data_IF_768126955619
#
_entry.id   IF_768126955619
#
_cell.length_a   1.000
_cell.length_b   1.000
_cell.length_c   1.000
_cell.angle_alpha   90.00
_cell.angle_beta   90.00
_cell.angle_gamma   90.00
#
_symmetry.space_group_name_H-M   'P 1'
#
loop_
_entity.id
_entity.type
_entity.pdbx_description
1 polymer ?
#
# COMPACT_ATOMS: atom_id res chain seq x y z
N UNK A 1 -8.72 24.73 16.17
CA UNK A 1 -8.21 24.14 15.16
C UNK A 1 -9.54 23.92 13.79
N UNK A 2 -9.68 24.39 12.98
CA UNK A 2 -10.86 24.40 12.52
C UNK A 2 -10.76 22.74 11.61
N UNK A 3 -12.27 22.25 11.79
CA UNK A 3 -12.51 20.92 11.80
C UNK A 3 -12.53 20.65 10.08
N UNK A 4 -11.75 20.10 9.34
CA UNK A 4 -11.34 19.32 7.97
C UNK A 4 -12.20 18.80 7.47
N UNK A 5 -12.78 18.45 6.61
CA UNK A 5 -13.18 17.62 5.52
C UNK A 5 -12.47 16.11 4.79
N UNK A 6 -11.99 15.74 5.87
CA UNK A 6 -10.74 14.51 5.32
C UNK A 6 -11.61 13.41 5.08
N UNK A 7 -11.68 12.97 3.08
CA UNK A 7 -11.89 11.87 2.58
C UNK A 7 -11.07 10.88 2.40
N UNK A 8 -9.80 11.26 2.53
CA UNK A 8 -8.76 10.45 2.17
C UNK A 8 -7.75 10.28 3.11
N UNK A 9 -7.23 9.19 3.72
CA UNK A 9 -6.00 9.23 4.79
C UNK A 9 -5.24 7.90 3.76
N UNK A 10 -4.24 8.90 4.23
CA UNK A 10 -2.94 7.53 3.09
C UNK A 10 -2.09 7.40 3.99
N UNK A 11 -1.58 5.76 4.19
CA UNK A 11 -0.72 5.67 5.62
C UNK A 11 0.28 5.02 5.06
N UNK A 12 1.53 5.23 5.26
CA UNK A 12 3.02 4.53 4.96
C UNK A 12 2.74 3.20 6.20
N UNK A 13 3.39 2.40 5.65
CA UNK A 13 2.92 0.93 6.59
C UNK A 13 4.42 0.89 7.64
N UNK A 14 5.50 0.59 7.37
CA UNK A 14 6.26 -0.03 7.96
C UNK A 14 7.14 1.23 9.11
N UNK A 15 6.85 1.09 10.21
CA UNK A 15 7.22 1.97 11.40
C UNK A 15 5.84 3.80 11.43
N UNK A 16 4.81 3.28 11.30
CA UNK A 16 3.72 4.17 10.72
C UNK A 16 2.41 3.26 11.54
N UNK A 17 2.36 2.79 10.18
CA UNK A 17 0.71 1.81 10.49
C UNK A 17 1.11 0.63 11.75
N UNK A 18 2.32 0.00 11.17
CA UNK A 18 2.87 -1.20 11.79
C UNK A 18 3.59 -0.79 12.91
N UNK A 19 3.96 -1.32 13.56
CA UNK A 19 4.65 -1.14 14.97
C UNK A 19 6.00 -2.18 14.83
N UNK A 20 7.02 -2.16 15.30
CA UNK A 20 8.59 -2.57 15.04
C UNK A 20 8.04 -4.30 15.18
N UNK A 21 7.44 -5.15 15.50
CA UNK A 21 6.37 -6.21 15.73
C UNK A 21 5.79 -6.51 13.82
N UNK A 22 6.00 -5.60 13.42
CA UNK A 22 4.98 -5.41 11.93
C UNK A 22 3.51 -5.49 12.02
N UNK A 23 2.58 -5.41 13.27
CA UNK A 23 1.44 -5.25 14.16
C UNK A 23 0.89 -3.97 13.58
N UNK A 24 -0.54 -3.84 13.38
CA UNK A 24 -1.29 -3.18 13.73
C UNK A 24 -2.18 -3.45 14.96
N UNK A 25 -1.97 -2.04 15.90
CA UNK A 25 -2.48 -2.06 17.10
C UNK A 25 -3.86 -2.19 17.17
N UNK A 26 -4.51 -2.83 18.59
CA UNK A 26 -5.87 -2.90 18.17
C UNK A 26 -6.64 -1.18 18.36
N UNK A 27 -5.80 -0.35 18.75
CA UNK A 27 -6.32 1.04 19.01
C UNK A 27 -6.29 1.52 17.79
N UNK A 28 -4.58 1.38 16.62
CA UNK A 28 -5.07 2.12 15.57
C UNK A 28 -5.89 1.55 14.92
N UNK A 29 -6.27 0.10 14.68
CA UNK A 29 -7.25 -0.68 13.90
C UNK A 29 -8.76 -0.11 14.41
N UNK A 30 -8.96 0.23 15.70
CA UNK A 30 -10.54 1.18 16.26
C UNK A 30 -10.07 2.10 15.41
N UNK A 31 -9.16 2.88 15.38
CA UNK A 31 -9.44 4.46 14.72
C UNK A 31 -9.44 4.18 13.41
N UNK A 32 -8.92 3.41 12.64
CA UNK A 32 -9.46 2.95 11.34
C UNK A 32 -10.69 2.61 10.58
N UNK A 33 -11.20 1.54 11.96
CA UNK A 33 -12.62 1.40 11.76
C UNK A 33 -14.06 2.42 12.10
N UNK A 34 -12.86 3.12 12.49
CA UNK A 34 -14.24 4.97 13.09
C UNK A 34 -14.00 5.62 11.50
N UNK A 35 -12.59 6.03 11.10
CA UNK A 35 -12.67 6.82 9.95
C UNK A 35 -13.46 6.19 9.13
N UNK A 36 -13.36 4.90 8.80
CA UNK A 36 -13.85 4.41 7.49
C UNK A 36 -15.59 4.31 7.30
N UNK A 37 -15.87 4.24 9.07
CA UNK A 37 -17.63 4.33 8.85
C UNK A 37 -18.35 5.93 8.78
N UNK A 38 -17.04 7.07 9.52
CA UNK A 38 -17.70 8.49 8.76
C UNK A 38 -17.33 8.83 7.00
N UNK A 39 -17.01 7.75 6.40
CA UNK A 39 -16.91 7.72 4.81
C UNK A 39 -15.23 7.99 4.50
N UNK A 40 -14.48 8.00 5.51
CA UNK A 40 -12.94 8.38 4.93
C UNK A 40 -12.27 6.85 4.07
N UNK A 41 -11.81 7.17 3.07
CA UNK A 41 -11.44 6.01 2.40
C UNK A 41 -9.60 6.16 2.94
N UNK A 42 -9.17 4.74 3.03
CA UNK A 42 -8.13 4.54 3.70
C UNK A 42 -7.27 3.84 2.38
N UNK A 43 -5.95 4.41 2.38
CA UNK A 43 -5.10 4.38 1.77
C UNK A 43 -3.90 3.74 1.88
N UNK A 44 -3.62 2.51 1.29
CA UNK A 44 -1.95 1.84 2.29
C UNK A 44 -1.02 2.06 1.44
N UNK A 45 0.21 2.79 1.32
CA UNK A 45 0.67 3.64 0.29
C UNK A 45 2.13 3.11 1.02
N UNK A 46 3.14 2.54 0.43
CA UNK A 46 4.20 1.57 0.64
C UNK A 46 5.02 1.22 -1.03
N UNK A 47 6.59 1.17 -0.55
CA UNK A 47 7.49 0.78 -1.16
C UNK A 47 7.22 -0.58 -2.00
N UNK A 48 6.63 -1.35 -1.21
CA UNK A 48 6.61 -2.49 -1.30
C UNK A 48 5.85 -3.24 -2.71
N UNK A 49 5.79 -4.65 -3.49
CA UNK A 49 5.32 -4.58 -4.16
C UNK A 49 3.71 -4.98 -3.49
N UNK A 50 2.49 -4.71 -4.27
CA UNK A 50 0.90 -5.25 -4.12
C UNK A 50 0.99 -6.28 -3.23
N UNK A 51 1.65 -7.64 -3.57
CA UNK A 51 1.90 -9.06 -2.73
C UNK A 51 1.87 -9.07 -1.53
N UNK A 52 2.67 -7.65 -1.59
CA UNK A 52 3.39 -7.63 -0.03
C UNK A 52 2.78 -6.70 0.94
N UNK A 53 1.58 -5.99 0.67
CA UNK A 53 0.86 -5.13 1.10
C UNK A 53 -0.73 -5.94 1.40
N UNK A 54 -1.52 -6.44 0.10
CA UNK A 54 -2.23 -6.89 0.27
C UNK A 54 -3.28 -8.15 1.60
N UNK A 55 -1.85 -8.83 2.32
CA UNK A 55 -2.39 -9.38 3.33
C UNK A 55 -2.85 -8.72 4.45
N UNK A 56 -1.84 -7.37 4.31
CA UNK A 56 -2.79 -6.14 5.38
C UNK A 56 -4.09 -6.08 5.07
N UNK A 57 -3.65 -5.46 4.09
CA UNK A 57 -5.57 -4.79 3.51
C UNK A 57 -6.34 -5.63 4.20
N UNK A 58 -6.68 -6.80 3.73
CA UNK A 58 -7.63 -8.04 3.39
C UNK A 58 -7.30 -8.35 5.57
N UNK A 59 -6.71 -8.08 6.06
CA UNK A 59 -6.91 -8.05 7.74
C UNK A 59 -7.81 -6.76 8.14
N UNK A 60 -7.06 -5.51 7.44
CA UNK A 60 -7.93 -4.49 8.20
C UNK A 60 -8.88 -4.60 7.26
N UNK A 61 -9.47 -5.43 6.75
CA UNK A 61 -11.10 -5.54 5.74
C UNK A 61 -11.08 -4.67 4.87
N UNK A 62 -10.11 -3.84 4.22
CA UNK A 62 -10.73 -3.40 3.40
C UNK A 62 -11.06 -3.52 1.95
N UNK A 63 -10.34 -5.02 1.55
CA UNK A 63 -11.30 -5.41 0.65
C UNK A 63 -13.30 -5.86 0.60
N UNK A 64 -13.67 -5.41 2.19
CA UNK A 64 -15.00 -5.51 2.60
C UNK A 64 -15.43 -3.75 2.17
N UNK A 65 -14.67 -3.01 2.98
CA UNK A 65 -15.33 -1.86 3.32
C UNK A 65 -14.55 -0.80 2.32
N UNK A 66 -13.86 -1.29 0.88
CA UNK A 66 -13.35 -0.19 0.43
C UNK A 66 -12.33 0.08 0.96
N UNK A 67 -11.14 0.71 -0.41
CA UNK A 67 -9.76 1.52 0.00
C UNK A 67 -9.21 0.71 -1.44
N UNK A 68 -7.59 1.51 -0.79
CA UNK A 68 -6.73 1.53 -1.94
C UNK A 68 -5.61 0.86 -1.31
N UNK A 69 -4.85 -0.32 -2.20
CA UNK A 69 -3.61 0.02 -1.85
C UNK A 69 -2.87 0.99 -3.54
N UNK A 70 -1.80 1.73 -2.48
CA UNK A 70 -0.43 2.32 -3.17
C UNK A 70 0.88 1.79 -3.29
N UNK A 71 1.30 0.90 -4.09
CA UNK A 71 2.22 0.19 -4.13
C UNK A 71 3.63 0.29 -5.30
N UNK A 72 4.36 -0.25 -4.86
CA UNK A 72 5.75 0.31 -5.64
C UNK A 72 6.29 1.79 -5.86
N UNK A 73 6.08 2.42 -4.33
CA UNK A 73 6.42 3.99 -3.97
C UNK A 73 5.19 4.73 -4.94
N UNK A 74 4.08 4.26 -5.62
CA UNK A 74 3.76 4.75 -6.34
C UNK A 74 3.07 4.45 -7.99
N UNK A 75 4.29 2.95 -8.20
CA UNK A 75 3.39 2.78 -9.46
C UNK A 75 2.73 2.07 -9.74
N UNK A 76 1.96 1.57 -8.92
CA UNK A 76 0.61 1.08 -9.13
C UNK A 76 -0.64 1.29 -8.00
N UNK A 77 -1.46 1.67 -8.35
CA UNK A 77 -2.74 1.65 -7.33
C UNK A 77 -3.96 0.49 -7.40
N UNK A 78 -4.26 -0.27 -6.37
CA UNK A 78 -4.62 -0.94 -7.02
C UNK A 78 -6.32 -1.20 -5.92
N UNK A 79 -7.49 -1.23 -6.31
CA UNK A 79 -8.85 -0.90 -5.63
C UNK A 79 -8.92 -2.46 -4.78
N UNK A 80 -8.84 -2.22 -3.40
CA UNK A 80 -9.05 -3.79 -2.69
C UNK A 80 -10.53 -4.26 -2.43
N UNK A 81 -11.19 -3.55 -2.69
CA UNK A 81 -12.51 -4.58 -2.95
C UNK A 81 -12.50 -5.05 -3.91
N UNK A 82 -12.68 -5.00 -5.33
CA UNK A 82 -12.67 -5.22 -6.91
C UNK A 82 -10.97 -6.04 -7.14
N UNK A 83 -9.59 -5.59 -6.40
CA UNK A 83 -8.82 -6.16 -7.13
C UNK A 83 -8.20 -5.63 -8.50
N UNK A 84 -9.13 -4.17 -8.91
CA UNK A 84 -9.14 -3.87 -10.23
C UNK A 84 -7.79 -2.79 -9.97
N UNK A 85 -6.73 -2.72 -10.79
CA UNK A 85 -6.01 -1.65 -11.14
C UNK A 85 -6.07 -0.33 -11.66
N UNK A 86 -6.29 0.55 -10.71
CA UNK A 86 -6.88 1.89 -11.00
C UNK A 86 -6.28 2.76 -11.47
N UNK A 87 -4.80 2.51 -11.56
CA UNK A 87 -3.42 3.37 -12.27
C UNK A 87 -2.01 2.46 -12.18
N UNK A 88 -1.51 2.56 -12.99
CA UNK A 88 -0.48 1.92 -13.35
C UNK A 88 0.39 2.55 -14.11
N UNK A 89 2.07 2.83 -13.74
CA UNK A 89 3.26 3.13 -14.56
C UNK A 89 4.64 2.30 -14.69
N UNK A 90 5.07 1.56 -15.65
CA UNK A 90 5.57 0.56 -15.04
C UNK A 90 7.24 1.59 -16.39
N UNK A 91 8.16 0.78 -15.45
CA UNK A 91 9.56 0.80 -16.27
C UNK A 91 9.40 0.27 -17.70
N UNK A 92 9.88 0.76 -18.56
CA UNK A 92 10.00 -0.37 -20.46
C UNK A 92 10.39 -1.66 -19.69
N UNK A 93 10.02 -2.85 -20.39
CA UNK A 93 10.20 -3.98 -19.98
C UNK A 93 11.89 -4.00 -20.79
N UNK A 94 11.73 -3.55 -21.75
CA UNK A 94 13.42 -3.65 -22.28
C UNK A 94 14.54 -3.07 -21.66
N UNK A 95 14.29 -2.45 -20.55
CA UNK A 95 15.50 -2.11 -19.40
C UNK A 95 15.93 -3.40 -18.29
N UNK A 96 14.59 -4.18 -18.60
CA UNK A 96 14.94 -5.20 -17.11
C UNK A 96 15.86 -6.08 -17.31
N UNK A 97 16.29 -6.81 -18.57
CA UNK A 97 17.23 -7.30 -18.94
C UNK A 97 18.57 -6.95 -17.99
N UNK A 98 19.01 -5.60 -19.10
CA UNK A 98 19.87 -4.95 -18.63
C UNK A 98 20.51 -4.68 -16.54
N UNK A 99 19.42 -3.93 -16.11
CA UNK A 99 18.97 -3.89 -14.65
C UNK A 99 19.54 -5.98 -13.72
N UNK A 100 18.40 -6.62 -14.15
CA UNK A 100 19.16 -7.68 -13.85
C UNK A 100 20.45 -8.46 -13.93
N UNK A 101 21.15 -8.19 -15.16
CA UNK A 101 22.52 -7.81 -15.89
C UNK A 101 23.46 -7.35 -14.48
N UNK A 102 22.98 -6.06 -14.43
CA UNK A 102 23.98 -5.20 -13.50
C UNK A 102 23.64 -5.29 -11.89
N UNK A 103 22.69 -6.27 -11.80
CA UNK A 103 22.43 -6.16 -10.43
C UNK A 103 22.88 -7.46 -9.86
N UNK A 104 22.80 -8.66 -10.92
CA UNK A 104 23.87 -9.70 -11.01
C UNK A 104 25.46 -9.50 -11.09
N UNK A 105 25.40 -8.43 -11.04
CA UNK A 105 27.28 -8.13 -11.30
C UNK A 105 27.82 -7.64 -9.89
N UNK A 106 26.69 -6.52 -9.41
CA UNK A 106 26.93 -5.77 -8.27
C UNK A 106 26.82 -6.88 -7.04
N UNK A 107 26.20 -8.03 -7.36
CA UNK A 107 25.87 -9.26 -6.00
C UNK A 107 24.48 -8.34 -4.86
N UNK A 108 23.82 -7.77 -5.96
CA UNK A 108 22.29 -7.22 -5.28
C UNK A 108 21.38 -8.18 -5.40
N UNK A 109 20.31 -8.17 -4.78
CA UNK A 109 18.85 -8.23 -5.39
C UNK A 109 18.30 -7.74 -6.31
N UNK A 110 17.62 -7.81 -6.86
CA UNK A 110 16.20 -6.95 -7.61
C UNK A 110 14.99 -7.57 -7.62
N UNK A 111 14.08 -6.75 -7.42
CA UNK A 111 12.45 -7.31 -7.38
C UNK A 111 12.16 -6.66 -8.58
N UNK A 112 10.99 -7.47 -9.77
CA UNK A 112 10.56 -7.20 -10.92
C UNK A 112 8.80 -7.15 -10.56
#
# INVERSE_FOLDING_TARGET
MEKKDIRVLALDLDGTLTNDQKVVTPATRAALDAAAAKGVTIVLASGRPTAGIMPLAKELGLDKKGGCILSYNGGAIIDCATGETLYRKQLDAKYVPQLCAFAREQGVAIVT
#
